data_IF_068637328607
#
_entry.id   IF_068637328607
#
_cell.length_a   1.000
_cell.length_b   1.000
_cell.length_c   1.000
_cell.angle_alpha   90.00
_cell.angle_beta   90.00
_cell.angle_gamma   90.00
#
_symmetry.space_group_name_H-M   'P 1'
#
loop_
_entity.id
_entity.type
_entity.pdbx_description
1 polymer ?
#
# COMPACT_ATOMS: atom_id res chain seq x y z
N UNK A 1 54.89 -15.65 -34.48
CA UNK A 1 54.26 -14.76 -33.90
C UNK A 1 54.33 -15.82 -32.53
N UNK A 2 53.93 -16.95 -31.95
CA UNK A 2 53.97 -17.58 -30.52
C UNK A 2 55.60 -17.39 -30.26
N UNK A 3 56.47 -17.66 -30.48
CA UNK A 3 57.69 -18.05 -30.33
C UNK A 3 58.72 -16.46 -29.51
N UNK A 4 57.86 -15.58 -30.83
CA UNK A 4 58.36 -14.39 -30.56
C UNK A 4 57.65 -13.53 -29.14
N UNK A 5 56.39 -14.40 -28.83
CA UNK A 5 55.53 -14.05 -27.21
C UNK A 5 56.36 -14.77 -26.29
N UNK A 6 57.13 -15.99 -26.91
CA UNK A 6 57.40 -16.74 -25.14
C UNK A 6 59.11 -15.94 -25.36
N UNK A 7 59.64 -15.84 -26.26
CA UNK A 7 60.98 -14.96 -25.98
C UNK A 7 60.73 -13.66 -25.03
N UNK A 8 60.29 -12.76 -25.30
CA UNK A 8 59.42 -11.68 -24.67
C UNK A 8 59.05 -11.70 -23.50
N UNK A 9 58.12 -12.64 -23.11
CA UNK A 9 57.84 -13.24 -21.97
C UNK A 9 58.91 -13.24 -20.84
N UNK A 10 59.50 -14.69 -21.48
CA UNK A 10 60.71 -14.92 -20.81
C UNK A 10 61.62 -13.51 -20.45
N UNK A 11 62.15 -12.90 -21.28
CA UNK A 11 63.47 -11.63 -21.33
C UNK A 11 62.72 -10.96 -20.20
N UNK A 12 60.92 -10.85 -19.74
CA UNK A 12 60.69 -9.57 -19.36
C UNK A 12 59.76 -10.60 -18.22
N UNK A 13 60.17 -11.70 -17.71
CA UNK A 13 59.81 -12.29 -16.25
C UNK A 13 58.98 -11.74 -15.37
N UNK A 14 59.33 -10.54 -14.90
CA UNK A 14 58.97 -9.42 -13.94
C UNK A 14 57.73 -8.95 -14.36
N UNK A 15 57.94 -8.39 -15.56
CA UNK A 15 56.69 -8.09 -15.47
C UNK A 15 55.85 -8.65 -16.13
N UNK A 16 55.55 -9.65 -16.12
CA UNK A 16 54.68 -10.97 -16.90
C UNK A 16 53.97 -11.24 -15.22
N UNK A 17 54.72 -11.72 -14.67
CA UNK A 17 54.16 -12.23 -13.15
C UNK A 17 53.36 -11.12 -12.64
N UNK A 18 54.38 -9.69 -12.61
CA UNK A 18 53.22 -8.67 -12.13
C UNK A 18 51.91 -8.20 -12.88
N UNK A 19 52.26 -8.78 -13.88
CA UNK A 19 50.70 -8.54 -14.79
C UNK A 19 49.48 -9.43 -14.49
N UNK A 20 50.29 -10.54 -14.50
CA UNK A 20 49.68 -12.11 -14.01
C UNK A 20 48.72 -11.42 -12.38
N UNK A 21 49.92 -11.20 -11.44
CA UNK A 21 49.08 -11.07 -10.24
C UNK A 21 48.41 -9.78 -10.52
N UNK A 22 48.10 -8.95 -11.06
CA UNK A 22 47.06 -7.82 -11.05
C UNK A 22 46.10 -8.58 -11.40
N UNK A 23 46.51 -9.00 -12.70
CA UNK A 23 44.77 -9.92 -12.99
C UNK A 23 44.52 -10.40 -12.33
N UNK A 24 44.84 -11.58 -11.39
CA UNK A 24 44.47 -12.35 -10.52
C UNK A 24 43.77 -11.62 -9.46
N UNK A 25 44.90 -10.47 -8.73
CA UNK A 25 43.55 -9.67 -7.93
C UNK A 25 42.37 -9.24 -8.27
N UNK A 26 42.52 -7.82 -9.52
CA UNK A 26 41.37 -7.87 -10.25
C UNK A 26 40.30 -8.93 -10.38
N UNK A 27 40.42 -9.70 -11.30
CA UNK A 27 39.76 -10.68 -11.38
C UNK A 27 38.96 -11.37 -9.84
N UNK A 28 39.77 -11.80 -9.30
CA UNK A 28 38.97 -11.96 -7.50
C UNK A 28 38.32 -10.86 -7.13
N UNK A 29 38.94 -9.98 -7.39
CA UNK A 29 38.48 -8.39 -6.70
C UNK A 29 36.63 -8.22 -7.44
N UNK A 30 36.77 -8.78 -8.66
CA UNK A 30 35.57 -8.63 -9.56
C UNK A 30 34.31 -9.67 -9.83
N UNK A 31 34.93 -11.03 -8.77
CA UNK A 31 33.90 -12.04 -8.55
C UNK A 31 33.15 -11.73 -7.48
N UNK A 32 33.80 -11.29 -6.68
CA UNK A 32 33.25 -11.05 -5.35
C UNK A 32 32.37 -9.89 -5.67
N UNK A 33 32.30 -8.77 -5.93
CA UNK A 33 31.57 -7.92 -6.09
C UNK A 33 30.52 -7.64 -7.19
N UNK A 34 30.86 -8.58 -7.81
CA UNK A 34 29.70 -8.82 -9.26
C UNK A 34 28.04 -9.39 -8.63
N UNK A 35 27.59 -8.56 -8.39
CA UNK A 35 25.44 -8.82 -8.08
C UNK A 35 25.38 -10.10 -9.06
N UNK A 36 24.75 -11.54 -8.62
CA UNK A 36 24.74 -12.31 -9.41
C UNK A 36 23.48 -12.67 -8.76
N UNK A 37 22.25 -12.26 -9.57
CA UNK A 37 21.01 -12.41 -9.46
C UNK A 37 21.01 -14.27 -10.09
N UNK A 38 19.94 -14.99 -8.81
CA UNK A 38 19.48 -16.68 -9.48
C UNK A 38 18.80 -16.51 -10.47
N UNK A 39 17.50 -15.22 -10.57
CA UNK A 39 16.87 -15.29 -12.33
C UNK A 39 17.42 -14.11 -12.08
N UNK A 40 17.74 -13.97 -13.47
CA UNK A 40 18.11 -12.00 -13.54
C UNK A 40 16.77 -11.60 -14.52
N UNK A 41 16.79 -10.15 -13.89
CA UNK A 41 15.13 -9.55 -13.76
C UNK A 41 15.52 -8.89 -15.06
N UNK A 42 14.37 -9.21 -16.08
CA UNK A 42 14.15 -8.61 -17.42
C UNK A 42 12.95 -8.11 -17.20
N UNK A 43 12.45 -7.62 -15.97
CA UNK A 43 11.69 -6.67 -16.30
C UNK A 43 11.82 -5.46 -16.38
N UNK A 44 11.25 -4.18 -17.32
CA UNK A 44 11.17 -2.83 -17.95
C UNK A 44 11.46 -2.28 -16.13
N UNK A 45 12.10 -1.41 -16.39
CA UNK A 45 12.27 -0.29 -15.54
C UNK A 45 10.68 0.49 -14.99
N UNK A 46 10.34 0.13 -13.98
CA UNK A 46 8.41 0.62 -14.35
C UNK A 46 8.08 1.22 -12.95
N UNK A 47 7.42 1.97 -12.41
CA UNK A 47 6.66 2.30 -11.65
C UNK A 47 5.57 2.28 -11.79
N UNK A 48 4.60 1.77 -10.62
CA UNK A 48 3.11 1.46 -10.39
C UNK A 48 2.37 2.35 -9.36
N UNK A 49 2.08 3.04 -9.91
CA UNK A 49 0.66 4.33 -9.01
C UNK A 49 -0.61 3.22 -9.03
N UNK A 50 -1.44 3.04 -7.57
CA UNK A 50 -2.13 2.63 -7.28
C UNK A 50 -3.27 3.63 -6.97
N UNK A 51 -4.49 3.41 -7.49
CA UNK A 51 -5.44 4.64 -6.66
C UNK A 51 -6.65 3.51 -6.35
N UNK A 52 -7.10 3.71 -5.21
CA UNK A 52 -8.41 3.22 -5.18
C UNK A 52 -9.87 4.00 -4.66
N UNK A 53 -10.83 4.16 -5.37
CA UNK A 53 -12.33 4.67 -5.72
C UNK A 53 -12.97 3.83 -5.39
N UNK A 54 -13.07 3.60 -4.14
CA UNK A 54 -14.23 2.11 -3.97
C UNK A 54 -15.54 2.15 -4.49
N UNK A 55 -16.34 1.52 -4.98
CA UNK A 55 -17.98 1.52 -5.10
C UNK A 55 -18.05 2.05 -6.61
N UNK A 56 -16.85 2.57 -7.27
CA UNK A 56 -17.34 2.88 -8.59
C UNK A 56 -17.30 1.68 -10.01
N UNK A 57 -17.52 2.01 -11.58
CA UNK A 57 -17.64 1.20 -12.11
C UNK A 57 -16.35 1.61 -12.69
N UNK A 58 -15.69 0.88 -13.38
CA UNK A 58 -14.39 0.85 -14.09
C UNK A 58 -14.48 2.20 -15.39
N UNK A 59 -15.43 1.74 -16.13
CA UNK A 59 -15.12 3.55 -17.43
C UNK A 59 -15.17 4.55 -15.93
N UNK A 60 -15.91 4.92 -15.07
CA UNK A 60 -15.94 6.21 -14.42
C UNK A 60 -14.51 6.00 -13.34
N UNK A 61 -14.01 5.32 -13.09
CA UNK A 61 -12.38 5.30 -12.39
C UNK A 61 -11.92 5.67 -13.84
N UNK A 62 -11.90 5.17 -14.79
CA UNK A 62 -11.05 5.41 -15.82
C UNK A 62 -11.31 7.20 -15.92
N UNK A 63 -12.67 7.18 -16.32
CA UNK A 63 -12.75 8.64 -16.69
C UNK A 63 -12.09 9.70 -15.52
N UNK A 64 -12.43 9.04 -14.29
CA UNK A 64 -11.95 10.34 -13.37
C UNK A 64 -10.46 10.01 -12.53
N UNK A 65 -9.84 8.69 -12.88
CA UNK A 65 -8.48 8.82 -12.08
C UNK A 65 -7.52 8.51 -12.73
N UNK A 66 -7.94 7.33 -13.63
CA UNK A 66 -7.06 6.44 -14.43
C UNK A 66 -6.28 7.41 -15.93
N UNK A 67 -7.58 8.08 -16.54
CA UNK A 67 -7.13 9.32 -17.96
C UNK A 67 -6.46 10.13 -16.95
N UNK A 68 -6.89 10.88 -15.91
CA UNK A 68 -5.81 11.86 -15.46
C UNK A 68 -4.77 11.56 -15.50
N UNK A 69 -4.57 10.46 -14.55
CA UNK A 69 -3.00 10.27 -13.79
C UNK A 69 -2.29 9.92 -15.49
N UNK A 70 -2.35 8.94 -16.45
CA UNK A 70 -2.00 8.05 -17.72
C UNK A 70 -1.65 9.83 -18.33
N UNK A 71 -2.58 10.78 -18.70
CA UNK A 71 -2.28 11.90 -19.47
C UNK A 71 -0.78 12.75 -18.60
N UNK A 72 -1.35 13.16 -17.32
CA UNK A 72 0.17 13.72 -16.71
C UNK A 72 1.72 12.79 -16.48
N UNK A 73 1.37 11.32 -16.52
CA UNK A 73 2.62 10.74 -16.27
C UNK A 73 3.40 10.47 -18.33
N UNK A 74 2.51 10.76 -18.99
CA UNK A 74 3.08 11.03 -20.31
C UNK A 74 4.42 12.21 -20.06
N UNK A 75 4.08 12.50 -19.84
CA UNK A 75 4.89 14.35 -19.40
C UNK A 75 6.26 14.04 -18.63
N UNK A 76 6.31 12.77 -17.71
CA UNK A 76 7.79 12.48 -17.28
C UNK A 76 8.74 12.22 -17.84
N UNK A 77 9.87 12.33 -17.71
CA UNK A 77 11.46 12.67 -18.03
C UNK A 77 11.84 11.23 -18.68
N UNK A 78 12.08 10.93 -19.47
CA UNK A 78 12.47 9.24 -19.50
C UNK A 78 11.44 8.22 -19.55
N UNK A 79 10.63 8.78 -19.51
CA UNK A 79 8.93 7.72 -19.71
C UNK A 79 9.02 7.02 -21.26
N UNK A 80 9.27 6.32 -21.47
CA UNK A 80 8.80 5.58 -22.62
C UNK A 80 7.47 5.03 -23.22
N UNK A 81 6.61 4.94 -22.15
CA UNK A 81 5.28 4.30 -22.53
C UNK A 81 4.59 4.29 -21.28
N UNK A 82 3.52 4.87 -21.30
CA UNK A 82 2.41 4.72 -19.77
C UNK A 82 1.04 4.05 -20.24
N UNK A 83 0.76 2.94 -19.18
CA UNK A 83 -0.27 2.23 -19.64
C UNK A 83 -1.14 2.37 -18.28
N UNK A 84 -2.59 2.69 -18.39
CA UNK A 84 -3.69 2.73 -17.38
C UNK A 84 -4.83 1.45 -17.23
N UNK A 85 -5.11 0.52 -16.20
CA UNK A 85 -5.79 -0.54 -16.30
C UNK A 85 -7.01 0.34 -14.78
N UNK A 86 -8.08 0.11 -15.47
CA UNK A 86 -9.42 0.52 -14.59
C UNK A 86 -9.97 -0.70 -14.24
N UNK A 87 -10.25 -0.92 -13.14
CA UNK A 87 -11.19 -2.17 -12.60
C UNK A 87 -12.27 -1.53 -11.55
N UNK A 88 -12.93 -2.40 -10.85
CA UNK A 88 -14.03 -1.84 -10.18
C UNK A 88 -13.44 -1.57 -8.39
N UNK A 89 -13.69 0.06 -8.27
CA UNK A 89 -13.09 0.40 -7.58
C UNK A 89 -11.66 0.98 -7.56
N UNK A 90 -10.72 0.24 -8.30
CA UNK A 90 -9.42 0.46 -8.37
C UNK A 90 -8.56 1.01 -9.63
N UNK A 91 -7.66 1.98 -9.99
CA UNK A 91 -7.21 2.16 -10.70
C UNK A 91 -5.14 1.90 -10.68
N UNK A 92 -4.66 1.60 -11.61
CA UNK A 92 -3.21 0.88 -12.05
C UNK A 92 -2.72 1.40 -13.04
N UNK A 93 -1.74 2.43 -13.04
CA UNK A 93 -0.78 3.12 -14.39
C UNK A 93 0.56 2.61 -13.78
N UNK A 94 0.84 2.15 -14.92
CA UNK A 94 2.30 1.49 -15.36
C UNK A 94 2.92 2.62 -16.14
N UNK A 95 3.94 3.26 -15.51
CA UNK A 95 4.55 4.24 -16.04
C UNK A 95 6.57 3.63 -16.93
N UNK A 96 6.39 2.87 -17.65
CA UNK A 96 7.40 2.56 -18.05
C UNK A 96 8.44 3.69 -18.45
N UNK A 97 9.98 3.26 -17.93
CA UNK A 97 10.65 4.09 -18.46
C UNK A 97 11.97 3.01 -19.64
N UNK A 98 12.92 4.29 -20.01
CA UNK A 98 13.87 3.82 -20.84
C UNK A 98 15.04 2.61 -20.20
N UNK A 99 15.33 1.62 -20.80
CA UNK A 99 16.51 0.72 -20.39
C UNK A 99 18.00 1.68 -19.73
N UNK A 100 18.38 1.27 -18.51
CA UNK A 100 18.83 1.48 -17.63
C UNK A 100 19.13 2.65 -16.93
N UNK A 101 17.57 3.42 -16.88
CA UNK A 101 16.80 4.33 -15.80
C UNK A 101 17.23 4.10 -14.51
N UNK A 102 17.83 4.24 -14.05
CA UNK A 102 17.96 4.34 -12.26
C UNK A 102 16.14 4.42 -11.78
N UNK A 103 16.37 3.23 -11.28
CA UNK A 103 14.84 2.64 -10.60
C UNK A 103 14.06 4.16 -9.64
N UNK A 104 15.17 4.61 -8.73
CA UNK A 104 14.95 5.70 -7.31
C UNK A 104 14.78 6.80 -8.51
N UNK A 105 15.34 7.15 -9.19
CA UNK A 105 15.04 8.56 -9.97
C UNK A 105 13.79 8.19 -10.47
N UNK A 106 13.74 7.49 -10.91
CA UNK A 106 12.19 6.98 -11.72
C UNK A 106 11.25 7.36 -10.76
N UNK A 107 11.30 6.85 -9.72
CA UNK A 107 10.31 6.48 -8.50
C UNK A 107 10.00 8.43 -8.44
N UNK A 108 11.46 9.33 -8.20
CA UNK A 108 11.19 10.19 -7.26
C UNK A 108 10.56 11.17 -8.62
N UNK A 109 10.69 11.34 -9.89
CA UNK A 109 10.25 12.15 -10.85
C UNK A 109 8.96 11.71 -11.21
N UNK A 110 8.29 10.34 -10.64
CA UNK A 110 6.83 10.02 -10.82
C UNK A 110 6.16 10.71 -9.68
N UNK A 111 7.08 10.41 -8.76
CA UNK A 111 5.89 11.25 -7.53
C UNK A 111 6.13 12.68 -7.46
N UNK A 112 7.30 13.88 -8.04
CA UNK A 112 6.61 14.78 -8.27
C UNK A 112 5.68 15.35 -8.60
N UNK A 113 5.15 14.04 -10.33
CA UNK A 113 3.93 14.43 -10.76
C UNK A 113 3.43 14.03 -10.27
N UNK A 114 2.74 13.26 -9.63
CA UNK A 114 1.91 12.81 -8.93
C UNK A 114 1.34 13.58 -7.82
N UNK A 115 2.09 14.59 -7.38
CA UNK A 115 1.87 15.60 -6.36
C UNK A 115 1.13 16.52 -7.20
N UNK A 116 1.23 17.04 -8.27
CA UNK A 116 1.04 18.08 -9.69
C UNK A 116 -0.83 17.67 -9.84
N UNK A 117 -0.92 16.04 -10.34
CA UNK A 117 -2.05 15.50 -10.60
C UNK A 117 -3.27 15.25 -9.34
N UNK A 118 -2.69 15.37 -7.84
CA UNK A 118 -3.69 14.83 -6.85
C UNK A 118 -4.62 16.33 -6.60
N UNK A 119 -4.65 16.91 -6.91
CA UNK A 119 -5.62 18.03 -6.94
C UNK A 119 -6.29 17.98 -7.98
N UNK A 120 -6.69 17.13 -9.21
CA UNK A 120 -7.27 16.59 -9.72
C UNK A 120 -8.32 15.83 -10.41
N UNK A 121 -8.16 14.69 -9.21
CA UNK A 121 -8.36 13.49 -8.53
C UNK A 121 -9.73 13.81 -7.77
N UNK A 122 -10.89 12.69 -7.80
CA UNK A 122 -12.05 13.55 -6.52
C UNK A 122 -11.81 13.50 -5.65
N UNK A 123 -12.61 13.97 -4.74
CA UNK A 123 -12.73 14.33 -3.33
C UNK A 123 -12.53 13.00 -2.32
N UNK A 124 -11.35 13.10 -1.69
CA UNK A 124 -11.06 11.78 -0.98
C UNK A 124 -10.15 10.71 -1.76
N UNK A 125 -9.90 11.06 -2.69
CA UNK A 125 -9.35 9.38 -4.00
C UNK A 125 -7.83 10.05 -3.36
N UNK A 126 -6.83 9.09 -3.32
CA UNK A 126 -5.76 9.16 -3.42
C UNK A 126 -4.91 8.34 -3.93
N UNK A 127 -3.68 8.83 -4.72
CA UNK A 127 -3.05 7.82 -5.78
C UNK A 127 -1.68 7.55 -4.69
N UNK A 128 -1.21 6.34 -4.49
CA UNK A 128 0.16 5.73 -4.15
C UNK A 128 0.87 5.35 -4.85
N UNK A 129 2.20 5.16 -4.98
CA UNK A 129 2.94 4.72 -5.76
C UNK A 129 3.28 3.04 -5.25
N UNK A 130 3.12 2.23 -5.86
CA UNK A 130 3.31 0.35 -5.68
C UNK A 130 4.98 0.89 -5.44
N UNK A 131 4.81 -0.47 -4.36
CA UNK A 131 6.08 -1.02 -3.73
C UNK A 131 7.38 -0.97 -4.73
N UNK A 132 8.39 -1.25 -4.26
CA UNK A 132 9.77 -0.86 -4.89
C UNK A 132 10.53 -2.09 -5.24
N UNK A 133 9.57 -2.73 -5.77
CA UNK A 133 9.53 -4.57 -6.48
C UNK A 133 9.12 -5.04 -7.54
N UNK A 134 9.75 -5.66 -7.92
CA UNK A 134 9.49 -6.79 -8.98
C UNK A 134 8.81 -7.78 -8.63
N UNK A 135 7.83 -8.69 -9.51
CA UNK A 135 7.68 -10.18 -9.62
C UNK A 135 8.78 -10.87 -9.36
N UNK A 136 9.83 -10.53 -9.62
CA UNK A 136 10.97 -12.04 -9.54
C UNK A 136 11.37 -11.32 -8.12
N UNK A 137 11.28 -10.40 -7.02
CA UNK A 137 11.62 -10.27 -6.22
C UNK A 137 11.00 -10.90 -5.04
N UNK A 138 10.14 -12.06 -4.97
CA UNK A 138 9.50 -12.54 -4.29
C UNK A 138 10.60 -13.65 -3.94
N UNK A 139 11.14 -13.30 -2.55
CA UNK A 139 12.29 -14.00 -2.15
C UNK A 139 12.20 -14.90 -0.87
N UNK A 140 10.75 -14.70 -0.59
CA UNK A 140 10.28 -15.68 0.74
C UNK A 140 9.01 -15.68 0.33
N UNK A 141 8.71 -16.83 1.28
CA UNK A 141 6.66 -17.46 1.41
C UNK A 141 7.03 -18.01 2.18
N UNK A 142 5.84 -17.88 3.09
CA UNK A 142 5.26 -18.25 4.40
C UNK A 142 4.08 -18.47 4.77
N UNK A 143 3.34 -19.47 5.16
CA UNK A 143 1.91 -19.43 5.86
C UNK A 143 1.93 -19.08 6.94
N UNK A 144 0.94 -19.07 7.78
CA UNK A 144 0.22 -18.73 8.77
C UNK A 144 -0.52 -20.25 9.21
N UNK A 145 -0.33 -20.83 9.92
CA UNK A 145 -1.11 -21.85 9.96
C UNK A 145 -1.72 -22.56 11.85
N UNK A 146 -2.80 -22.39 12.40
CA UNK A 146 -3.34 -22.36 13.37
C UNK A 146 -3.78 -23.98 13.66
N UNK A 147 -3.00 -24.26 14.41
CA UNK A 147 -2.91 -26.04 15.07
C UNK A 147 -3.84 -25.74 16.19
N UNK A 148 -3.87 -24.92 16.83
CA UNK A 148 -4.67 -24.93 18.39
C UNK A 148 -6.21 -25.08 17.83
N UNK A 149 -6.63 -24.57 16.86
CA UNK A 149 -8.60 -24.10 16.61
C UNK A 149 -8.68 -23.18 17.33
N UNK A 150 -8.31 -22.34 18.14
CA UNK A 150 -8.77 -21.22 18.45
C UNK A 150 -8.47 -19.93 17.90
N UNK A 151 -8.20 -20.17 16.48
CA UNK A 151 -8.02 -18.53 15.42
C UNK A 151 -8.41 -18.92 14.37
N UNK A 152 -9.63 -18.04 14.05
CA UNK A 152 -9.82 -18.59 12.01
C UNK A 152 -8.75 -17.68 11.56
N UNK A 153 -9.64 -17.35 10.19
CA UNK A 153 -8.97 -16.88 9.11
C UNK A 153 -8.76 -15.66 9.20
N UNK A 154 -9.52 -14.90 10.30
CA UNK A 154 -9.65 -13.69 10.05
C UNK A 154 -8.99 -13.38 11.11
N UNK A 155 -8.40 -14.00 12.46
CA UNK A 155 -7.57 -13.83 13.07
C UNK A 155 -6.13 -13.73 12.49
N UNK A 156 -5.85 -14.90 11.61
CA UNK A 156 -4.69 -14.80 11.23
C UNK A 156 -4.57 -13.75 10.12
N UNK A 157 -5.18 -13.31 9.62
CA UNK A 157 -5.34 -12.04 8.31
C UNK A 157 -4.89 -10.79 9.52
N UNK A 158 -5.78 -10.40 10.46
CA UNK A 158 -5.61 -9.50 11.29
C UNK A 158 -4.17 -9.56 11.77
N UNK A 159 -3.40 -10.56 12.46
CA UNK A 159 -2.26 -11.11 13.01
C UNK A 159 -1.01 -10.46 11.94
N UNK A 160 -1.12 -10.69 10.05
CA UNK A 160 -0.74 -10.98 9.66
C UNK A 160 -0.42 -9.13 9.35
N UNK A 161 -1.89 -8.92 9.14
CA UNK A 161 -2.05 -7.04 8.12
C UNK A 161 -1.41 -6.16 9.27
N UNK A 162 -1.83 -6.55 10.63
CA UNK A 162 -1.55 -5.24 11.36
C UNK A 162 -0.12 -5.23 12.43
N UNK A 163 0.31 -6.74 12.46
CA UNK A 163 1.47 -6.84 13.69
C UNK A 163 2.32 -7.44 12.38
N UNK A 164 2.48 -8.37 12.10
CA UNK A 164 3.86 -9.04 11.01
C UNK A 164 4.08 -8.10 10.05
N UNK A 165 3.77 -7.96 9.22
CA UNK A 165 3.94 -7.00 8.25
C UNK A 165 4.60 -5.84 8.18
N UNK A 166 4.08 -5.30 9.55
CA UNK A 166 5.14 -4.03 9.80
C UNK A 166 5.89 -4.65 10.27
N UNK A 167 6.73 -5.36 11.20
CA UNK A 167 7.77 -6.09 11.61
C UNK A 167 8.96 -6.77 11.04
N UNK A 168 8.09 -7.20 10.02
CA UNK A 168 8.88 -8.00 8.55
C UNK A 168 9.28 -6.44 7.67
N UNK A 169 8.01 -5.67 7.56
CA UNK A 169 9.37 -4.44 6.63
C UNK A 169 9.97 -3.26 7.54
N UNK A 170 10.20 -4.06 8.75
CA UNK A 170 11.52 -3.40 9.32
C UNK A 170 12.69 -3.75 9.37
N UNK A 171 13.04 -4.89 8.18
CA UNK A 171 14.29 -5.89 8.26
C UNK A 171 14.86 -4.84 7.07
N UNK A 172 16.26 -4.45 6.64
CA UNK A 172 16.63 -4.27 5.66
C UNK A 172 16.37 -4.70 4.11
N UNK A 173 16.39 -3.93 3.63
CA UNK A 173 15.72 -4.60 1.83
C UNK A 173 14.60 -5.35 1.68
N UNK A 174 14.19 -5.19 2.50
CA UNK A 174 12.32 -5.92 2.37
C UNK A 174 11.29 -4.73 1.86
N UNK A 175 10.94 -4.62 0.34
CA UNK A 175 10.79 -3.63 0.10
C UNK A 175 8.78 -3.91 0.32
N UNK A 176 8.18 -4.93 0.37
CA UNK A 176 7.09 -5.39 0.46
C UNK A 176 6.76 -6.49 1.21
N UNK A 177 6.18 -6.43 1.78
CA UNK A 177 5.02 -8.10 2.76
C UNK A 177 3.64 -7.84 1.84
N UNK A 178 3.31 -8.71 1.37
CA UNK A 178 1.79 -8.91 0.61
C UNK A 178 1.60 -10.31 1.51
N UNK A 179 -0.10 -9.95 1.32
CA UNK A 179 -0.37 -10.54 2.39
C UNK A 179 -1.59 -11.77 0.93
N UNK A 180 -1.50 -12.96 0.71
CA UNK A 180 -2.88 -13.64 0.25
C UNK A 180 -3.79 -14.60 0.71
N UNK A 181 -4.91 -14.55 0.74
CA UNK A 181 -5.91 -15.20 1.56
C UNK A 181 -5.93 -14.66 2.93
N UNK A 182 -6.89 -15.50 3.66
CA UNK A 182 -7.60 -15.43 4.58
C UNK A 182 -8.59 -14.29 4.32
N UNK A 183 -9.25 -13.79 5.73
CA UNK A 183 -10.29 -13.20 5.37
C UNK A 183 -10.25 -11.68 6.03
N UNK A 184 -10.75 -10.60 5.64
CA UNK A 184 -10.58 -9.17 6.66
C UNK A 184 -11.92 -8.97 6.74
N UNK A 185 -11.74 -9.22 8.20
CA UNK A 185 -12.73 -8.47 9.25
C UNK A 185 -13.38 -7.13 8.51
N UNK A 186 -14.72 -7.39 8.45
CA UNK A 186 -15.92 -6.37 8.14
C UNK A 186 -16.79 -5.99 8.62
N UNK A 187 -17.21 -4.63 9.44
CA UNK A 187 -18.70 -4.45 9.98
C UNK A 187 -19.28 -4.50 8.89
N UNK A 188 -20.28 -5.04 8.60
CA UNK A 188 -21.48 -4.58 7.67
C UNK A 188 -22.44 -4.26 8.11
N UNK A 189 -23.02 -3.43 8.00
CA UNK A 189 -24.42 -2.32 8.59
C UNK A 189 -25.75 -2.49 6.88
N UNK A 190 -26.65 -3.85 7.07
CA UNK A 190 -27.25 -3.54 6.30
C UNK A 190 -28.85 -3.24 6.40
N UNK A 191 -28.88 -1.88 5.85
CA UNK A 191 -30.14 -1.04 5.77
C UNK A 191 -31.02 -1.94 5.42
N UNK A 192 -32.30 -1.65 6.42
CA UNK A 192 -33.48 -1.41 6.30
C UNK A 192 -34.74 -0.38 5.45
N UNK A 193 -34.81 -0.16 4.37
CA UNK A 193 -35.21 0.90 3.75
C UNK A 193 -36.79 1.33 4.26
N UNK A 194 -37.52 -0.02 4.28
CA UNK A 194 -39.26 0.58 4.90
C UNK A 194 -38.80 0.95 6.61
N UNK A 195 -38.20 0.56 7.04
CA UNK A 195 -37.85 1.52 8.74
C UNK A 195 -37.10 2.76 8.72
N UNK A 196 -36.28 2.59 7.88
CA UNK A 196 -35.61 4.60 7.47
C UNK A 196 -37.10 5.30 7.07
N UNK A 197 -37.92 5.01 6.64
CA UNK A 197 -38.95 5.80 5.62
C UNK A 197 -39.91 5.38 6.76
N UNK A 198 -40.03 4.59 7.63
CA UNK A 198 -41.23 4.98 9.11
C UNK A 198 -40.20 6.14 10.10
N UNK A 199 -39.06 6.18 10.03
CA UNK A 199 -38.57 7.27 11.01
C UNK A 199 -37.77 8.13 10.73
N UNK A 200 -38.40 8.26 9.10
CA UNK A 200 -37.87 9.66 8.42
C UNK A 200 -36.40 10.06 8.59
N UNK A 201 -35.85 9.31 8.24
CA UNK A 201 -34.43 8.80 8.20
C UNK A 201 -33.74 8.60 6.96
N UNK A 202 -32.78 9.95 6.22
CA UNK A 202 -32.10 9.53 4.91
C UNK A 202 -30.80 8.46 5.17
N UNK A 203 -29.91 7.75 4.25
CA UNK A 203 -29.49 7.26 4.25
C UNK A 203 -27.96 8.19 4.26
N UNK A 204 -28.38 8.85 4.13
CA UNK A 204 -27.42 10.52 4.32
C UNK A 204 -27.18 10.76 6.19
N UNK A 205 -28.43 10.57 6.24
CA UNK A 205 -28.29 10.74 7.81
C UNK A 205 -27.53 9.87 8.54
N UNK A 206 -27.56 8.62 8.30
CA UNK A 206 -27.13 7.37 9.07
C UNK A 206 -25.52 7.38 8.20
N UNK A 207 -24.92 7.80 6.97
CA UNK A 207 -23.53 7.82 6.93
C UNK A 207 -23.02 9.19 7.79
N UNK A 208 -23.66 9.69 8.15
CA UNK A 208 -22.82 11.06 9.01
C UNK A 208 -22.55 10.73 10.22
N UNK A 209 -23.99 9.93 10.78
CA UNK A 209 -24.32 9.84 12.35
C UNK A 209 -23.02 8.45 12.26
N UNK A 210 -22.68 7.60 11.50
CA UNK A 210 -21.58 6.28 11.42
C UNK A 210 -20.31 7.12 11.51
N UNK A 211 -19.97 7.81 10.53
CA UNK A 211 -18.92 8.91 10.14
C UNK A 211 -18.29 10.03 11.52
N UNK A 212 -19.20 10.42 12.34
CA UNK A 212 -19.44 11.32 13.53
C UNK A 212 -19.32 10.31 14.47
N UNK A 213 -19.61 8.96 14.71
CA UNK A 213 -19.57 8.25 16.09
C UNK A 213 -17.82 7.52 16.09
N UNK A 214 -17.20 7.18 14.99
CA UNK A 214 -16.08 6.98 14.97
C UNK A 214 -14.69 7.79 14.97
N UNK A 215 -14.80 9.05 16.04
CA UNK A 215 -14.03 10.05 16.07
C UNK A 215 -13.43 9.88 17.44
N UNK A 216 -12.19 10.55 17.63
CA UNK A 216 -11.55 10.71 18.77
C UNK A 216 -11.37 12.39 19.14
N UNK A 217 -12.03 13.03 19.76
CA UNK A 217 -11.50 14.69 20.31
C UNK A 217 -10.95 14.65 20.91
N UNK A 218 -9.35 15.51 21.07
CA UNK A 218 -8.59 15.83 21.93
C UNK A 218 -9.42 17.11 22.64
N UNK A 219 -9.80 16.67 24.04
CA UNK A 219 -10.12 18.27 24.58
C UNK A 219 -9.34 19.34 24.95
N UNK A 220 -9.24 20.29 26.04
CA UNK A 220 -8.30 21.00 26.96
C UNK A 220 -7.79 20.37 27.81
N UNK A 221 -6.46 20.95 28.70
CA UNK A 221 -6.44 20.33 29.82
C UNK A 221 -7.01 21.49 30.75
N UNK A 222 -7.82 20.52 32.35
CA UNK A 222 -8.17 21.03 33.62
C UNK A 222 -6.99 20.76 34.54
N UNK A 223 -7.09 22.29 35.07
CA UNK A 223 -5.36 22.15 36.00
C UNK A 223 -6.72 21.86 37.53
N UNK A 224 -6.59 21.10 38.07
CA UNK A 224 -6.72 20.53 39.11
C UNK A 224 -5.78 20.39 40.26
N UNK A 225 -5.67 21.14 41.74
CA UNK A 225 -5.03 21.03 43.00
C UNK A 225 -3.50 20.57 42.24
N UNK A 226 -2.97 21.60 41.68
CA UNK A 226 -1.38 21.67 40.46
C UNK A 226 -1.28 20.26 40.37
N UNK A 227 -2.25 19.40 39.70
CA UNK A 227 -1.96 18.56 38.63
C UNK A 227 -2.86 19.13 36.84
N UNK A 228 -2.30 18.38 36.29
CA UNK A 228 -2.69 19.02 34.72
C UNK A 228 -3.62 17.53 34.62
N UNK A 229 -4.94 17.32 34.17
CA UNK A 229 -5.28 16.17 33.46
C UNK A 229 -6.16 16.87 31.92
N UNK A 230 -5.56 15.90 31.44
CA UNK A 230 -6.21 16.44 29.56
C UNK A 230 -7.23 15.38 29.67
N UNK A 231 -8.29 16.08 29.19
CA UNK A 231 -9.41 15.93 28.83
C UNK A 231 -9.52 15.26 27.14
N UNK A 232 -10.03 13.83 27.23
CA UNK A 232 -10.08 13.15 25.75
C UNK A 232 -11.35 12.78 25.78
N UNK A 233 -12.20 12.74 24.80
CA UNK A 233 -13.25 12.00 24.19
C UNK A 233 -12.94 10.67 23.59
N UNK A 234 -12.71 9.34 24.05
CA UNK A 234 -12.75 8.25 23.51
C UNK A 234 -14.01 8.22 22.54
N UNK A 235 -13.86 7.83 21.54
CA UNK A 235 -15.30 8.09 20.52
C UNK A 235 -15.31 6.64 19.78
N UNK A 236 -13.83 5.74 19.57
CA UNK A 236 -13.70 4.61 18.65
C UNK A 236 -15.13 3.26 19.09
N UNK A 237 -15.74 3.35 17.76
CA UNK A 237 -15.93 1.62 17.95
C UNK A 237 -15.41 0.47 17.43
N UNK A 238 -15.45 -0.64 18.74
CA UNK A 238 -14.70 -1.27 18.88
C UNK A 238 -15.98 -2.75 18.86
N UNK A 239 -16.98 -2.67 19.03
CA UNK A 239 -17.83 -3.82 19.24
C UNK A 239 -19.35 -3.20 18.35
N UNK A 240 -19.34 -5.12 18.00
CA UNK A 240 -20.73 -4.58 17.27
C UNK A 240 -22.25 -3.92 18.29
N UNK A 241 -21.67 -4.05 19.48
CA UNK A 241 -23.06 -3.49 20.26
C UNK A 241 -22.61 -2.01 20.04
N UNK A 242 -21.36 -1.53 20.41
CA UNK A 242 -21.01 0.19 20.34
C UNK A 242 -22.16 0.56 18.48
N UNK A 243 -21.70 -0.08 17.76
CA UNK A 243 -22.59 0.36 16.55
C UNK A 243 -23.85 0.64 16.97
N UNK A 244 -24.75 -1.08 17.59
CA UNK A 244 -25.80 -0.84 17.65
C UNK A 244 -26.32 0.41 18.49
N UNK A 245 -25.70 1.34 19.21
CA UNK A 245 -25.92 1.92 19.94
C UNK A 245 -25.81 3.87 19.43
N UNK A 246 -25.54 3.69 18.23
CA UNK A 246 -25.48 4.75 17.50
C UNK A 246 -26.38 5.45 17.10
N UNK A 247 -26.36 6.39 17.94
CA UNK A 247 -28.08 7.49 17.41
C UNK A 247 -27.65 8.20 16.61
N UNK A 248 -29.25 8.20 15.66
CA UNK A 248 -29.20 8.26 14.66
C UNK A 248 -29.93 9.93 14.49
N UNK A 249 -30.79 9.78 15.36
CA UNK A 249 -31.82 10.78 15.46
C UNK A 249 -32.58 10.78 16.33
N UNK A 250 -33.24 11.98 17.39
CA UNK A 250 -33.77 12.02 18.67
C UNK A 250 -35.53 11.89 18.00
N UNK A 251 -36.41 11.33 18.98
CA UNK A 251 -37.81 11.96 18.48
C UNK A 251 -38.18 13.35 19.10
N UNK A 252 -39.63 13.65 18.97
CA UNK A 252 -40.36 15.19 19.45
C UNK A 252 -39.75 14.93 20.86
N UNK A 253 -39.94 14.03 21.61
CA UNK A 253 -40.33 13.34 22.59
C UNK A 253 -38.52 12.99 23.22
N UNK A 254 -37.91 13.55 22.73
CA UNK A 254 -36.83 12.89 23.37
C UNK A 254 -35.89 11.71 23.22
N UNK A 255 -36.78 10.88 22.68
CA UNK A 255 -36.72 9.00 22.41
C UNK A 255 -35.55 9.06 21.32
N UNK A 256 -33.98 8.29 21.71
CA UNK A 256 -33.80 8.00 20.45
C UNK A 256 -34.07 7.18 19.67
N UNK A 257 -33.53 7.26 18.33
CA UNK A 257 -33.74 6.10 17.35
C UNK A 257 -32.31 5.69 16.97
N UNK A 258 -31.90 4.18 17.47
CA UNK A 258 -30.49 3.97 17.13
C UNK A 258 -30.36 3.49 15.96
N UNK A 259 -29.03 3.08 15.38
CA UNK A 259 -28.47 2.36 14.19
C UNK A 259 -29.39 0.70 14.08
N UNK A 260 -29.38 0.15 15.27
CA UNK A 260 -30.40 -1.17 15.47
C UNK A 260 -31.20 -1.60 15.01
N UNK A 261 -32.10 0.05 15.21
CA UNK A 261 -33.43 -0.06 15.07
C UNK A 261 -33.97 0.10 13.34
N UNK A 262 -33.18 0.52 12.29
CA UNK A 262 -33.46 0.71 11.12
C UNK A 262 -31.95 -0.23 10.31
N UNK A 263 -31.41 -1.22 11.03
CA UNK A 263 -30.52 -1.26 10.35
C UNK A 263 -29.81 -2.57 10.62
N UNK A 264 -29.62 -4.11 10.48
CA UNK A 264 -29.13 -5.27 11.11
C UNK A 264 -27.36 -5.29 10.79
N UNK A 265 -26.84 -5.41 11.70
CA UNK A 265 -25.17 -5.48 11.86
C UNK A 265 -25.00 -7.04 12.14
N UNK A 266 -23.51 -7.36 11.40
CA UNK A 266 -22.80 -8.38 11.14
C UNK A 266 -21.40 -8.47 11.19
N UNK A 267 -20.85 -8.85 11.69
CA UNK A 267 -19.02 -9.26 11.68
C UNK A 267 -19.27 -10.10 10.60
N UNK A 268 -18.65 -9.77 9.40
CA UNK A 268 -18.42 -10.63 7.89
C UNK A 268 -16.63 -10.86 8.11
N UNK A 269 -16.54 -12.12 8.27
CA UNK A 269 -15.12 -12.90 8.18
C UNK A 269 -15.21 -14.35 7.68
#
# INVERSE_FOLDING_TARGET
MIEWIIRRSVANRFLVLMGALFLSIWGTWTIINTPVDALPDLSDVQVIIKTSYPGQAPQIVENQVTYPLTTTMLSVPGAKTVRGFSQFGDSYVYVIFEDGTDPYWARSRVLEYLNQVQGKLPAGVSAELGPDATGVGWIYEYALVDRSGKHDLADLRSLQDWFLKYELKTIPDVAEVASVGGVVKEYQVVIDPQRLAQYGISLAEVKSALDASNQEAGGSSIELAEAEYMVRASGYLQTLDDFNHIVLKASENGVPVYLRDVAKLSLIH
#
